data_IF_107515520771
#
_entry.id   IF_107515520771
#
_cell.length_a   1.000
_cell.length_b   1.000
_cell.length_c   1.000
_cell.angle_alpha   90.00
_cell.angle_beta   90.00
_cell.angle_gamma   90.00
#
_symmetry.space_group_name_H-M   'P 1'
#
loop_
_entity.id
_entity.type
_entity.pdbx_description
1 polymer ?
#
# COMPACT_ATOMS: atom_id res chain seq x y z
N UNK A 1 -23.64 47.87 -21.03
CA UNK A 1 -23.44 46.36 -20.65
C UNK A 1 -24.37 45.99 -21.85
N UNK A 2 -23.28 45.37 -22.72
CA UNK A 2 -23.71 44.58 -23.63
C UNK A 2 -24.25 42.97 -24.12
N UNK A 3 -25.21 42.83 -24.71
CA UNK A 3 -24.98 41.10 -24.59
C UNK A 3 -24.05 40.62 -25.02
N UNK A 4 -22.60 40.75 -25.77
CA UNK A 4 -21.86 39.83 -25.88
C UNK A 4 -20.77 39.72 -24.46
N UNK A 5 -20.74 41.09 -23.65
CA UNK A 5 -20.55 40.91 -22.44
C UNK A 5 -20.88 39.29 -21.44
N UNK A 6 -22.44 39.76 -21.30
CA UNK A 6 -22.90 38.33 -20.44
C UNK A 6 -22.75 37.20 -21.38
N UNK A 7 -22.64 36.91 -22.57
CA UNK A 7 -22.25 35.50 -23.11
C UNK A 7 -20.75 35.43 -22.89
N UNK A 8 -20.34 36.28 -22.91
CA UNK A 8 -18.50 35.75 -22.06
C UNK A 8 -18.50 35.75 -21.02
N UNK A 9 -18.83 36.16 -19.93
CA UNK A 9 -18.97 35.59 -18.79
C UNK A 9 -19.76 34.72 -18.53
N UNK A 10 -20.93 34.34 -19.80
CA UNK A 10 -21.71 32.50 -19.66
C UNK A 10 -20.48 31.63 -19.78
N UNK A 11 -19.99 31.89 -20.77
CA UNK A 11 -18.89 30.98 -21.27
C UNK A 11 -17.37 30.84 -20.29
N UNK A 12 -16.77 31.56 -20.17
CA UNK A 12 -16.24 31.42 -18.65
C UNK A 12 -17.05 30.34 -17.27
N UNK A 13 -18.10 30.99 -17.35
CA UNK A 13 -18.55 30.51 -16.28
C UNK A 13 -18.88 28.79 -16.01
N UNK A 14 -19.11 28.88 -17.27
CA UNK A 14 -19.57 27.09 -17.78
C UNK A 14 -17.87 26.35 -18.04
N UNK A 15 -16.88 27.38 -18.78
CA UNK A 15 -15.76 26.65 -18.43
C UNK A 15 -15.76 26.31 -16.58
N UNK A 16 -15.74 27.06 -15.84
CA UNK A 16 -15.35 26.38 -14.90
C UNK A 16 -16.08 25.69 -14.71
N UNK A 17 -17.27 25.12 -14.25
CA UNK A 17 -18.08 24.85 -13.77
C UNK A 17 -17.93 23.22 -14.43
N UNK A 18 -17.17 22.63 -16.06
CA UNK A 18 -16.42 21.64 -16.25
C UNK A 18 -15.31 21.56 -16.08
N UNK A 19 -14.89 22.42 -15.88
CA UNK A 19 -12.98 21.68 -14.67
C UNK A 19 -13.37 21.15 -13.08
N UNK A 20 -14.63 21.94 -12.43
CA UNK A 20 -14.69 21.44 -11.49
C UNK A 20 -15.19 19.99 -11.02
N UNK A 21 -16.20 20.07 -12.06
CA UNK A 21 -16.50 18.32 -12.04
C UNK A 21 -15.45 17.26 -12.57
N UNK A 22 -14.76 17.45 -13.35
CA UNK A 22 -13.85 16.60 -13.54
C UNK A 22 -12.75 16.57 -12.76
N UNK A 23 -11.96 17.75 -12.15
CA UNK A 23 -11.24 17.72 -10.60
C UNK A 23 -11.57 17.42 -9.64
N UNK A 24 -13.48 17.21 -9.36
CA UNK A 24 -13.57 16.74 -7.57
C UNK A 24 -13.52 15.01 -8.02
N UNK A 25 -13.90 14.22 -9.12
CA UNK A 25 -13.81 12.51 -8.85
C UNK A 25 -12.21 12.49 -8.23
N UNK A 26 -11.38 12.91 -9.10
CA UNK A 26 -10.29 12.64 -9.22
C UNK A 26 -9.13 12.86 -7.52
N UNK A 27 -9.54 13.85 -6.85
CA UNK A 27 -9.87 14.41 -5.12
C UNK A 27 -9.89 13.42 -4.35
N UNK A 28 -11.32 13.00 -4.83
CA UNK A 28 -12.08 12.16 -3.98
C UNK A 28 -11.49 10.39 -3.44
N UNK A 29 -10.64 9.89 -4.66
CA UNK A 29 -10.24 9.00 -5.01
C UNK A 29 -8.62 8.76 -4.82
N UNK A 30 -7.91 10.07 -4.49
CA UNK A 30 -6.71 9.89 -4.11
C UNK A 30 -7.05 10.14 -2.39
N UNK A 31 -7.79 10.95 -2.51
CA UNK A 31 -7.89 10.95 -0.67
C UNK A 31 -8.43 9.34 -0.12
N UNK A 32 -9.23 8.46 -0.93
CA UNK A 32 -9.55 6.96 -0.15
C UNK A 32 -8.42 5.94 0.03
N UNK A 33 -7.40 6.59 -1.48
CA UNK A 33 -6.13 5.36 -1.96
C UNK A 33 -5.10 5.93 -0.58
N UNK A 34 -4.73 7.26 -0.27
CA UNK A 34 -4.20 7.90 0.75
C UNK A 34 -4.50 6.77 2.13
N UNK A 35 -5.63 6.87 2.16
CA UNK A 35 -6.41 6.46 3.72
C UNK A 35 -6.09 5.32 3.86
N UNK A 36 -6.07 4.17 2.77
CA UNK A 36 -5.56 2.78 2.89
C UNK A 36 -4.48 2.95 3.17
N UNK A 37 -3.82 3.42 2.61
CA UNK A 37 -2.08 3.42 2.41
C UNK A 37 -1.61 3.61 3.84
N UNK A 38 -2.22 4.70 4.38
CA UNK A 38 -1.96 5.29 5.84
C UNK A 38 -2.05 3.82 6.85
N UNK A 39 -3.60 3.47 6.16
CA UNK A 39 -3.72 2.38 7.10
C UNK A 39 -3.31 0.98 7.36
N UNK A 40 -2.56 0.72 5.81
CA UNK A 40 -1.94 -0.27 5.53
C UNK A 40 -0.23 -0.02 6.31
N UNK A 41 0.05 1.21 6.37
CA UNK A 41 1.64 1.50 7.14
C UNK A 41 1.62 1.51 8.41
N UNK A 42 0.23 1.77 9.02
CA UNK A 42 0.03 1.54 10.41
C UNK A 42 0.38 -0.23 10.96
N UNK A 43 -0.77 -1.03 10.17
CA UNK A 43 -1.08 -2.42 10.56
C UNK A 43 0.22 -2.64 10.83
N UNK A 44 0.99 -2.69 9.29
CA UNK A 44 2.16 -3.21 8.96
C UNK A 44 3.39 -2.63 10.33
N UNK A 45 3.62 -1.67 10.50
CA UNK A 45 4.35 -1.42 11.91
C UNK A 45 3.89 -2.04 13.46
N UNK A 46 2.76 -1.71 13.47
CA UNK A 46 1.80 -2.76 14.47
C UNK A 46 2.20 -4.01 14.72
N UNK A 47 2.10 -4.58 13.07
CA UNK A 47 2.91 -6.01 13.40
C UNK A 47 4.05 -6.69 13.52
N UNK A 48 4.55 -5.56 12.78
CA UNK A 48 6.03 -5.58 13.43
C UNK A 48 6.87 -5.43 14.18
N UNK A 49 5.98 -4.61 15.32
CA UNK A 49 6.29 -4.44 16.79
C UNK A 49 5.66 -5.61 17.84
N UNK A 50 4.52 -6.63 17.06
CA UNK A 50 4.18 -7.46 17.50
C UNK A 50 5.32 -8.53 17.42
N UNK A 51 5.64 -9.25 16.84
CA UNK A 51 6.56 -9.66 16.38
C UNK A 51 8.47 -9.73 16.84
N UNK A 52 8.39 -8.47 17.27
CA UNK A 52 9.46 -7.90 18.15
C UNK A 52 9.60 -8.09 19.29
N UNK A 53 8.46 -8.04 19.71
CA UNK A 53 8.10 -8.09 20.93
C UNK A 53 8.05 -9.67 21.71
N UNK A 54 7.35 -10.27 20.64
CA UNK A 54 6.72 -11.65 21.16
C UNK A 54 8.00 -13.19 20.77
N UNK A 55 9.38 -12.14 19.67
CA UNK A 55 10.15 -13.58 19.22
C UNK A 55 11.67 -12.22 19.87
N UNK A 56 12.39 -13.43 20.47
CA UNK A 56 13.92 -12.96 20.05
C UNK A 56 14.32 -12.44 19.06
N UNK A 57 15.46 -11.78 18.58
CA UNK A 57 16.30 -11.52 17.23
C UNK A 57 16.64 -13.06 16.75
N UNK A 58 16.98 -13.94 17.33
CA UNK A 58 17.77 -15.16 16.87
C UNK A 58 16.48 -16.33 17.05
N UNK A 59 15.23 -16.32 17.38
CA UNK A 59 14.09 -16.97 17.12
C UNK A 59 14.45 -17.59 16.15
N UNK A 60 13.54 -18.95 15.92
CA UNK A 60 13.20 -19.72 14.67
C UNK A 60 11.90 -18.55 13.73
N UNK A 61 11.46 -18.13 14.51
CA UNK A 61 10.49 -17.47 13.61
C UNK A 61 11.04 -16.32 12.70
N UNK A 62 12.01 -15.36 12.82
CA UNK A 62 12.64 -14.96 11.94
C UNK A 62 13.34 -15.47 11.43
N UNK A 63 14.25 -16.62 10.93
CA UNK A 63 14.57 -17.46 10.82
C UNK A 63 13.84 -18.16 9.46
N UNK A 64 12.51 -18.84 10.05
CA UNK A 64 11.30 -19.16 9.02
C UNK A 64 11.05 -17.17 7.87
N UNK A 65 11.27 -16.65 8.91
CA UNK A 65 10.77 -15.51 7.48
C UNK A 65 11.70 -14.95 6.63
N UNK A 66 12.87 -15.08 6.99
CA UNK A 66 14.07 -15.02 5.92
C UNK A 66 14.11 -15.98 4.87
N UNK A 67 13.51 -17.20 5.20
CA UNK A 67 13.77 -18.31 4.51
C UNK A 67 12.40 -18.22 3.39
N UNK A 68 11.26 -17.38 3.85
CA UNK A 68 9.84 -17.45 2.77
C UNK A 68 10.76 -16.52 1.67
N UNK A 69 9.99 -17.43 0.75
CA UNK A 69 10.17 -16.53 -0.87
C UNK A 69 8.95 -16.26 -1.28
N UNK A 70 7.98 -16.77 -0.77
CA UNK A 70 6.23 -16.56 -1.70
C UNK A 70 5.71 -16.29 -0.44
N UNK A 71 5.23 -14.82 -0.34
CA UNK A 71 4.37 -14.45 0.75
C UNK A 71 3.01 -15.04 0.87
N UNK A 72 2.78 -16.53 1.43
CA UNK A 72 1.78 -17.23 1.55
C UNK A 72 0.84 -17.41 0.26
N UNK A 73 0.90 -18.61 -0.15
CA UNK A 73 -0.09 -19.25 -1.17
C UNK A 73 -1.63 -19.05 -0.86
N UNK A 74 -1.89 -18.81 0.13
CA UNK A 74 -3.55 -18.56 0.24
C UNK A 74 -3.94 -17.28 0.36
N UNK A 75 -3.10 -16.46 0.20
CA UNK A 75 -3.42 -14.96 -0.04
C UNK A 75 -3.55 -13.87 1.14
N UNK A 76 -2.60 -14.56 2.09
CA UNK A 76 -2.29 -13.89 3.50
C UNK A 76 -3.62 -14.21 4.83
N UNK A 77 -2.88 -13.68 5.85
CA UNK A 77 -3.99 -13.74 6.96
C UNK A 77 -4.56 -12.40 7.00
N UNK A 78 -5.94 -12.36 7.42
CA UNK A 78 -7.05 -11.08 7.74
C UNK A 78 -6.49 -10.42 9.14
N UNK A 79 -6.64 -8.76 8.73
CA UNK A 79 -6.83 -8.15 9.76
C UNK A 79 -7.94 -8.74 10.59
N UNK A 80 -7.36 -8.80 11.78
CA UNK A 80 -9.36 -8.42 12.57
C UNK A 80 -10.08 -6.92 12.68
N UNK A 81 -9.28 -5.52 12.17
CA UNK A 81 -9.41 -4.50 12.55
C UNK A 81 -9.73 -4.21 10.92
N UNK A 82 -9.38 -4.65 10.22
CA UNK A 82 -9.81 -4.11 8.53
C UNK A 82 -10.01 -5.55 8.03
N UNK A 83 -10.84 -6.25 7.46
CA UNK A 83 -10.84 -7.62 6.80
C UNK A 83 -10.47 -7.24 5.41
N UNK A 84 -10.69 -5.98 4.64
CA UNK A 84 -10.27 -5.59 3.69
C UNK A 84 -8.32 -5.88 3.48
N UNK A 85 -7.88 -5.44 4.73
CA UNK A 85 -6.63 -5.87 4.38
C UNK A 85 -6.28 -7.35 4.98
N UNK A 86 -4.73 -7.75 4.87
CA UNK A 86 -4.25 -8.70 4.91
C UNK A 86 -2.96 -9.00 5.06
N UNK A 87 -2.56 -9.72 5.83
CA UNK A 87 -0.93 -9.79 5.90
C UNK A 87 -0.37 -10.89 5.61
N UNK A 88 0.47 -11.18 5.41
CA UNK A 88 1.40 -12.22 5.29
C UNK A 88 3.43 -12.28 5.19
N UNK A 89 4.05 -12.76 5.84
CA UNK A 89 5.39 -12.63 5.75
C UNK A 89 6.29 -13.01 4.86
N UNK A 90 7.60 -12.69 4.41
CA UNK A 90 8.41 -12.66 3.68
C UNK A 90 10.02 -12.91 3.64
N UNK A 91 10.56 -13.35 3.60
CA UNK A 91 12.01 -13.25 3.45
C UNK A 91 12.55 -12.17 2.08
N UNK A 92 12.03 -12.00 0.85
CA UNK A 92 12.07 -11.20 -0.49
C UNK A 92 11.24 -9.70 -0.66
N UNK A 93 11.75 -9.63 -0.95
CA UNK A 93 10.85 -8.46 -1.74
C UNK A 93 9.68 -8.81 -2.82
N UNK A 94 8.40 -8.53 -2.30
CA UNK A 94 6.83 -8.92 -3.26
C UNK A 94 7.50 -8.07 -4.61
N UNK A 95 7.75 -6.53 -4.23
CA UNK A 95 7.49 -5.67 -5.22
C UNK A 95 8.92 -5.35 -6.32
N UNK A 96 9.78 -5.91 -5.39
CA UNK A 96 11.02 -6.05 -6.45
C UNK A 96 11.74 -7.41 -6.42
N UNK A 97 11.74 -8.54 -6.56
CA UNK A 97 11.87 -9.84 -6.59
C UNK A 97 13.20 -10.25 -7.15
N UNK A 98 14.21 -8.99 -7.67
CA UNK A 98 15.31 -9.35 -7.75
C UNK A 98 16.57 -8.83 -6.88
N UNK A 99 17.92 -9.38 -6.50
CA UNK A 99 18.52 -9.00 -5.24
C UNK A 99 19.81 -8.32 -6.30
N UNK A 100 19.79 -7.17 -6.04
CA UNK A 100 20.67 -6.09 -7.09
C UNK A 100 22.11 -5.62 -5.81
N UNK A 101 23.25 -5.73 -6.59
CA UNK A 101 24.26 -6.13 -5.88
C UNK A 101 24.33 -4.08 -5.43
N UNK A 102 24.66 -4.41 -4.32
CA UNK A 102 24.62 -2.50 -3.70
C UNK A 102 23.29 -1.67 -3.25
N UNK A 103 22.54 -2.57 -3.37
CA UNK A 103 20.81 -1.99 -3.53
C UNK A 103 19.81 -2.53 -2.10
N UNK A 104 20.12 -1.77 -0.82
CA UNK A 104 19.86 -2.93 0.02
C UNK A 104 18.31 -3.21 0.05
N UNK A 105 17.60 -2.51 -0.07
CA UNK A 105 16.03 -2.55 -0.44
C UNK A 105 15.38 -3.28 -1.03
N UNK A 106 15.79 -4.26 -1.40
CA UNK A 106 15.84 -6.04 -2.58
C UNK A 106 16.74 -6.73 -2.08
N UNK A 107 17.52 -6.52 -0.84
CA UNK A 107 18.15 -7.45 -0.69
C UNK A 107 16.93 -8.94 -0.26
N UNK A 108 17.62 -10.11 0.21
CA UNK A 108 17.16 -11.61 0.15
C UNK A 108 17.38 -11.23 1.49
N UNK A 109 16.45 -12.30 1.82
CA UNK A 109 16.64 -12.77 3.50
C UNK A 109 16.59 -11.94 4.57
N UNK A 110 15.80 -10.78 4.50
CA UNK A 110 15.41 -9.60 5.03
C UNK A 110 14.26 -10.26 5.47
N UNK A 111 13.58 -9.90 6.88
CA UNK A 111 12.44 -9.84 7.35
C UNK A 111 11.18 -9.04 6.81
N UNK A 112 10.68 -9.44 6.32
CA UNK A 112 9.32 -8.27 5.76
C UNK A 112 7.60 -8.82 6.30
N UNK A 113 6.84 -7.78 6.70
CA UNK A 113 5.65 -7.95 6.34
C UNK A 113 5.17 -7.39 4.96
N UNK A 114 4.01 -8.01 4.49
CA UNK A 114 3.30 -7.71 3.23
C UNK A 114 2.03 -7.40 3.58
N UNK A 115 1.57 -6.19 3.20
CA UNK A 115 0.48 -6.28 2.93
C UNK A 115 -0.82 -6.49 2.16
N UNK A 116 -1.84 -7.09 1.88
CA UNK A 116 -2.18 -7.55 0.96
C UNK A 116 -3.49 -6.90 0.27
N UNK A 117 -4.26 -6.72 -0.49
CA UNK A 117 -5.58 -6.58 -0.39
C UNK A 117 -6.00 -7.49 -1.15
N UNK A 118 -7.30 -8.77 -1.03
CA UNK A 118 -7.80 -9.03 -1.90
C UNK A 118 -8.65 -8.64 -2.79
N UNK A 119 -8.74 -7.54 -3.01
CA UNK A 119 -9.55 -6.82 -4.33
C UNK A 119 -8.29 -6.83 -5.59
N UNK A 120 -8.24 -6.87 -6.37
CA UNK A 120 -7.30 -6.92 -7.25
C UNK A 120 -7.63 -5.61 -8.15
N UNK A 121 -8.78 -4.80 -7.47
CA UNK A 121 -9.00 -3.80 -8.60
C UNK A 121 -8.15 -2.40 -7.91
N UNK A 122 -7.48 -2.83 -6.82
CA UNK A 122 -6.57 -1.72 -5.97
C UNK A 122 -5.30 -2.36 -6.16
N UNK A 123 -4.94 -3.46 -6.16
CA UNK A 123 -3.29 -3.54 -6.25
C UNK A 123 -3.35 -4.68 -7.84
N UNK A 124 -2.22 -4.46 -9.22
CA UNK A 124 -2.50 -5.18 -9.59
C UNK A 124 -1.42 -7.12 -9.45
N UNK A 125 -0.73 -6.59 -8.19
CA UNK A 125 0.09 -7.54 -7.80
C UNK A 125 -0.69 -7.82 -6.72
N UNK A 126 -1.57 -7.56 -5.58
CA UNK A 126 -2.54 -7.25 -4.65
C UNK A 126 -1.41 -7.22 -3.59
N UNK A 127 -0.16 -6.34 -3.87
CA UNK A 127 0.34 -5.95 -2.41
C UNK A 127 -0.10 -3.95 -2.76
N UNK A 128 -0.29 -3.82 -1.04
CA UNK A 128 -0.74 -2.92 -1.06
C UNK A 128 0.22 -2.05 0.07
N UNK A 129 1.73 -2.32 0.13
CA UNK A 129 1.87 -1.96 1.60
C UNK A 129 3.53 -3.02 1.59
N UNK A 130 4.73 -2.44 1.84
CA UNK A 130 5.65 -3.76 2.49
C UNK A 130 6.39 -3.16 3.16
N UNK A 131 6.56 -3.70 4.27
CA UNK A 131 7.40 -2.50 5.51
C UNK A 131 8.74 -4.01 5.59
N UNK A 132 9.87 -3.52 5.20
CA UNK A 132 11.20 -4.18 5.51
C UNK A 132 11.00 -3.97 7.14
N UNK A 133 12.07 -4.69 8.30
CA UNK A 133 12.35 -4.04 9.40
C UNK A 133 13.63 -5.40 9.72
N UNK A 134 14.24 -4.46 10.50
CA UNK A 134 15.45 -4.88 10.76
C UNK A 134 15.19 -5.32 12.25
N UNK A 135 16.54 -6.13 13.12
CA UNK A 135 16.27 -6.27 14.58
C UNK A 135 16.92 -5.00 15.16
#
# INVERSE_FOLDING_TARGET
MTLVEVVVALAIFLFGVVALLNFFPLKVRTGADASILTEAVFLAQQKAQEVRRDNAPDSLFFVWMRGLTDPAPAGGIPFPQNPDLRYAFCGRSVLDPFDSPGVPEDDFSVPRIIILSPTQARSPSGVVYELRFEN
#
